data_IF_809634228837
#
_entry.id   IF_809634228837
#
_cell.length_a   1.000
_cell.length_b   1.000
_cell.length_c   1.000
_cell.angle_alpha   90.00
_cell.angle_beta   90.00
_cell.angle_gamma   90.00
#
_symmetry.space_group_name_H-M   'P 1'
#
loop_
_entity.id
_entity.type
_entity.pdbx_description
1 polymer ?
#
# COMPACT_ATOMS: atom_id res chain seq x y z
N UNK A 1 -11.17 3.93 18.88
CA UNK A 1 -10.30 3.82 17.72
C UNK A 1 -11.36 5.40 17.27
N UNK A 2 -12.71 5.02 16.88
CA UNK A 2 -13.77 5.96 16.23
C UNK A 2 -13.41 7.42 17.04
N UNK A 3 -13.41 7.51 18.50
CA UNK A 3 -13.86 8.85 19.17
C UNK A 3 -12.41 9.40 19.47
N UNK A 4 -11.22 8.85 18.27
CA UNK A 4 -9.76 9.48 18.72
C UNK A 4 -10.21 10.01 17.01
N UNK A 5 -10.73 9.11 16.00
CA UNK A 5 -10.71 10.17 14.44
C UNK A 5 -11.40 11.40 15.36
N UNK A 6 -12.40 11.44 15.31
CA UNK A 6 -13.50 12.21 16.19
C UNK A 6 -12.38 13.64 16.15
N UNK A 7 -12.02 13.45 17.45
CA UNK A 7 -11.25 14.28 18.37
C UNK A 7 -10.45 14.56 17.58
N UNK A 8 -9.19 14.29 16.44
CA UNK A 8 -8.36 13.92 15.61
C UNK A 8 -8.91 15.42 14.89
N UNK A 9 -9.99 15.13 13.92
CA UNK A 9 -10.94 15.90 13.28
C UNK A 9 -11.75 17.17 13.74
N UNK A 10 -11.91 16.99 14.99
CA UNK A 10 -12.29 18.53 15.65
C UNK A 10 -11.39 19.53 15.84
N UNK A 11 -9.86 18.83 16.01
CA UNK A 11 -8.90 19.87 16.36
C UNK A 11 -8.23 20.32 15.30
N UNK A 12 -7.84 19.16 14.00
CA UNK A 12 -7.54 19.69 12.45
C UNK A 12 -8.19 19.25 11.56
N UNK A 13 -9.50 19.70 10.86
CA UNK A 13 -10.15 19.37 9.46
C UNK A 13 -9.66 19.33 8.38
N UNK A 14 -8.08 19.72 8.28
CA UNK A 14 -7.82 20.03 6.62
C UNK A 14 -6.60 19.10 6.64
N UNK A 15 -6.75 18.07 6.97
CA UNK A 15 -5.67 16.73 7.08
C UNK A 15 -6.59 15.50 7.08
N UNK A 16 -6.17 14.51 6.61
CA UNK A 16 -6.99 13.41 5.97
C UNK A 16 -6.49 12.38 7.46
N UNK A 17 -7.50 12.02 7.80
CA UNK A 17 -7.40 10.73 8.81
C UNK A 17 -6.79 9.54 8.52
N UNK A 18 -5.63 8.72 8.83
CA UNK A 18 -5.89 7.00 9.04
C UNK A 18 -6.28 6.89 9.90
N UNK A 19 -6.81 5.96 10.35
CA UNK A 19 -7.60 4.91 11.78
C UNK A 19 -7.24 3.51 11.91
N UNK A 20 -6.48 3.22 12.98
CA UNK A 20 -6.23 1.78 12.44
C UNK A 20 -5.53 1.20 11.54
N UNK A 21 -4.28 2.01 11.31
CA UNK A 21 -3.76 1.26 9.62
C UNK A 21 -3.60 0.07 9.74
N UNK A 22 -3.86 -0.36 8.54
CA UNK A 22 -3.64 -1.60 7.55
C UNK A 22 -4.56 -2.65 8.29
N UNK A 23 -5.40 -2.66 9.28
CA UNK A 23 -6.38 -3.25 10.30
C UNK A 23 -8.25 -2.97 9.98
N UNK A 24 -8.40 -3.54 11.18
CA UNK A 24 -10.04 -2.84 11.11
C UNK A 24 -9.98 -1.49 11.43
N UNK A 25 -10.33 -0.79 10.60
CA UNK A 25 -10.61 0.92 10.18
C UNK A 25 -11.84 1.48 10.27
N UNK A 26 -12.45 1.77 12.00
CA UNK A 26 -13.47 2.77 12.01
C UNK A 26 -12.72 4.24 11.59
N UNK A 27 -13.98 5.02 11.04
CA UNK A 27 -13.70 6.67 11.09
C UNK A 27 -12.86 6.76 10.14
N UNK A 28 -12.21 6.16 8.67
CA UNK A 28 -10.68 6.64 8.42
C UNK A 28 -11.26 7.49 6.83
N UNK A 29 -10.44 8.24 6.80
CA UNK A 29 -10.28 8.99 5.49
C UNK A 29 -9.78 8.76 4.01
N UNK A 30 -8.95 7.57 4.41
CA UNK A 30 -8.39 6.93 3.69
C UNK A 30 -7.80 5.56 3.96
N UNK A 31 -8.52 4.05 3.26
CA UNK A 31 -8.58 2.64 3.22
C UNK A 31 -7.16 2.64 3.02
N UNK A 32 -6.73 1.78 4.29
CA UNK A 32 -5.28 1.07 4.30
C UNK A 32 -5.40 -0.05 4.64
N UNK A 33 -4.28 -0.57 3.69
CA UNK A 33 -3.95 -2.39 4.33
C UNK A 33 -2.50 -2.58 4.23
N UNK A 34 -2.19 -3.74 5.29
CA UNK A 34 -0.99 -3.97 5.55
C UNK A 34 -1.13 -5.63 4.43
N UNK A 35 -0.23 -5.76 3.21
CA UNK A 35 -0.26 -6.55 2.50
C UNK A 35 1.42 -6.91 1.96
N UNK A 36 1.61 -8.08 2.86
CA UNK A 36 2.93 -8.82 2.81
C UNK A 36 2.82 -10.10 1.60
N UNK A 37 2.33 -9.95 1.16
CA UNK A 37 2.30 -11.50 -0.27
C UNK A 37 3.69 -11.00 -0.47
N UNK A 38 4.12 -12.88 -0.77
CA UNK A 38 5.68 -12.70 -0.82
C UNK A 38 5.88 -13.00 -2.69
N UNK A 39 4.74 -12.69 -3.45
CA UNK A 39 4.78 -12.89 -4.88
C UNK A 39 4.26 -12.16 -5.55
N UNK A 40 4.30 -11.09 -6.49
CA UNK A 40 3.69 -10.12 -7.27
C UNK A 40 2.44 -10.47 -7.84
N UNK A 41 2.18 -12.13 -8.15
CA UNK A 41 1.11 -12.25 -8.65
C UNK A 41 0.12 -12.48 -7.55
N UNK A 42 -0.05 -12.71 -6.29
CA UNK A 42 -0.80 -12.28 -5.36
C UNK A 42 -1.27 -10.82 -5.23
N UNK A 43 -0.17 -9.68 -5.55
CA UNK A 43 -0.80 -8.51 -5.44
C UNK A 43 -1.58 -8.25 -6.75
N UNK A 44 -0.82 -8.51 -7.93
CA UNK A 44 -1.95 -8.42 -9.02
C UNK A 44 -3.11 -8.51 -8.77
N UNK A 45 -3.42 -10.43 -8.46
CA UNK A 45 -4.37 -10.74 -7.98
C UNK A 45 -6.09 -10.00 -7.05
N UNK A 46 -4.99 -9.15 -5.57
CA UNK A 46 -6.00 -8.74 -4.96
C UNK A 46 -6.36 -7.48 -5.73
N UNK A 47 -5.62 -6.81 -6.34
CA UNK A 47 -5.39 -5.40 -6.83
C UNK A 47 -5.71 -4.68 -8.18
N UNK A 48 -6.29 -5.94 -8.87
CA UNK A 48 -6.24 -5.51 -10.60
C UNK A 48 -7.21 -5.18 -11.30
N UNK A 49 -8.42 -5.76 -10.01
CA UNK A 49 -9.84 -5.36 -10.81
C UNK A 49 -10.79 -4.89 -9.68
N UNK A 50 -12.18 -4.77 -10.05
CA UNK A 50 -13.04 -3.69 -9.46
C UNK A 50 -13.77 -4.57 -8.20
N UNK A 51 -13.83 -6.03 -8.92
CA UNK A 51 -14.28 -6.98 -8.00
C UNK A 51 -13.11 -7.64 -7.02
N UNK A 52 -12.06 -7.36 -7.01
CA UNK A 52 -10.67 -8.03 -6.27
C UNK A 52 -10.48 -7.11 -5.20
N UNK A 53 -10.48 -5.53 -5.96
CA UNK A 53 -10.89 -4.38 -4.98
C UNK A 53 -11.52 -4.48 -3.75
N UNK A 54 -12.94 -4.58 -4.20
CA UNK A 54 -14.33 -4.99 -3.54
C UNK A 54 -14.17 -6.30 -2.37
N UNK A 55 -13.19 -6.99 -2.98
CA UNK A 55 -13.11 -8.26 -2.07
C UNK A 55 -11.93 -8.24 -1.07
N UNK A 56 -11.20 -7.38 -1.35
CA UNK A 56 -9.56 -7.08 -0.35
C UNK A 56 -10.01 -5.91 0.77
N UNK A 57 -11.02 -5.34 0.33
CA UNK A 57 -11.63 -3.97 0.82
C UNK A 57 -12.78 -4.32 1.81
N UNK A 58 -13.94 -4.71 1.18
CA UNK A 58 -14.91 -4.92 1.85
C UNK A 58 -15.08 -6.18 2.65
N UNK A 59 -14.75 -7.43 2.12
CA UNK A 59 -14.40 -8.77 2.59
C UNK A 59 -13.60 -8.61 3.74
N UNK A 60 -12.96 -10.35 3.69
CA UNK A 60 -11.43 -10.15 4.51
C UNK A 60 -10.39 -9.97 3.28
N UNK A 61 -9.88 -9.31 4.11
CA UNK A 61 -8.65 -8.46 3.48
C UNK A 61 -7.71 -9.64 3.82
N UNK A 62 -5.82 -8.91 3.18
CA UNK A 62 -4.69 -9.83 3.03
C UNK A 62 -4.01 -10.02 4.82
N UNK A 63 -5.28 -9.50 6.01
CA UNK A 63 -4.97 -9.57 7.44
C UNK A 63 -5.60 -11.10 7.76
N UNK A 64 -6.77 -11.52 7.04
CA UNK A 64 -7.40 -12.16 7.54
C UNK A 64 -8.55 -11.63 8.34
N UNK A 65 -8.97 -10.27 8.15
CA UNK A 65 -10.18 -9.48 8.61
C UNK A 65 -11.07 -8.50 7.94
N UNK A 66 -11.35 -7.94 8.40
CA UNK A 66 -12.37 -7.02 7.75
C UNK A 66 -11.52 -6.25 8.00
N UNK A 67 -11.23 -4.99 6.84
CA UNK A 67 -10.45 -3.57 6.90
C UNK A 67 -11.52 -2.50 7.09
N UNK A 68 -13.05 -2.39 6.25
CA UNK A 68 -13.42 -1.53 6.81
C UNK A 68 -14.83 -2.43 7.94
N UNK A 69 -15.14 -1.04 8.82
CA UNK A 69 -16.09 -1.50 10.38
C UNK A 69 -17.15 -0.72 10.00
N UNK A 70 -17.22 0.73 9.08
CA UNK A 70 -18.82 1.33 9.56
C UNK A 70 -19.38 0.93 7.79
N UNK A 71 -19.06 1.08 6.60
CA UNK A 71 -19.64 0.46 5.46
C UNK A 71 -18.80 0.19 4.83
N UNK A 72 -19.41 -0.48 3.44
CA UNK A 72 -18.83 -0.55 2.48
C UNK A 72 -17.86 0.10 1.38
N UNK A 73 -16.35 0.28 1.18
CA UNK A 73 -16.08 1.21 0.54
C UNK A 73 -16.84 0.74 -1.09
N UNK A 74 -16.81 1.94 -2.39
CA UNK A 74 -17.67 2.15 -3.52
C UNK A 74 -16.99 3.55 -3.81
N UNK A 75 -15.48 3.55 -4.43
CA UNK A 75 -15.01 4.61 -5.13
C UNK A 75 -15.05 6.02 -3.98
N UNK A 76 -15.26 5.83 -2.36
CA UNK A 76 -15.56 7.22 -2.14
C UNK A 76 -14.32 7.95 -1.48
N UNK A 77 -13.39 6.67 -1.40
CA UNK A 77 -12.15 7.48 -0.38
C UNK A 77 -10.77 6.41 -1.70
N UNK A 78 -9.88 7.18 -1.51
CA UNK A 78 -8.36 6.31 -2.08
C UNK A 78 -8.07 4.86 -1.33
N UNK A 79 -7.75 4.01 -1.93
CA UNK A 79 -7.33 3.03 -1.06
C UNK A 79 -5.84 3.49 -1.38
N UNK A 80 -4.44 2.66 -0.28
CA UNK A 80 -3.52 2.85 -0.43
C UNK A 80 -2.70 1.42 0.48
N UNK A 81 -1.92 0.69 -0.30
CA UNK A 81 -1.12 -0.60 0.32
C UNK A 81 -0.23 0.39 1.38
N UNK A 82 -0.46 0.41 2.05
CA UNK A 82 0.66 1.23 3.92
C UNK A 82 1.37 0.62 4.08
N UNK A 83 1.51 -0.78 4.25
CA UNK A 83 2.47 -1.68 4.76
C UNK A 83 2.59 -2.96 3.67
N UNK A 84 4.02 -3.08 2.75
CA UNK A 84 4.11 -3.96 1.62
C UNK A 84 5.46 -4.66 1.93
N UNK A 85 6.11 -5.78 0.95
CA UNK A 85 7.47 -5.80 0.83
C UNK A 85 8.08 -6.98 1.42
N UNK A 86 8.35 -6.43 2.78
CA UNK A 86 9.16 -7.80 3.62
C UNK A 86 10.44 -8.73 3.04
N UNK A 87 10.91 -8.17 2.83
CA UNK A 87 11.99 -9.14 1.67
C UNK A 87 13.69 -8.64 2.50
N UNK A 88 13.72 -9.70 3.30
CA UNK A 88 15.14 -10.40 4.11
C UNK A 88 16.11 -10.52 2.99
N UNK A 89 17.37 -9.78 2.83
CA UNK A 89 18.15 -10.35 2.01
C UNK A 89 19.01 -10.86 2.97
N UNK A 90 19.16 -12.21 2.66
CA UNK A 90 20.08 -13.33 3.71
C UNK A 90 21.45 -13.69 2.61
N UNK A 91 22.27 -13.36 2.77
CA UNK A 91 23.72 -13.19 1.77
C UNK A 91 24.24 -14.13 2.68
N UNK A 92 23.82 -15.27 3.63
CA UNK A 92 24.54 -16.22 4.39
C UNK A 92 25.17 -16.01 5.92
N UNK A 93 23.88 -14.69 6.38
CA UNK A 93 24.12 -14.69 8.26
C UNK A 93 22.67 -14.88 8.48
N UNK A 94 22.24 -16.34 9.13
CA UNK A 94 21.61 -17.01 9.42
C UNK A 94 21.42 -15.92 11.01
N UNK A 95 20.25 -15.34 10.90
CA UNK A 95 19.16 -15.13 12.28
C UNK A 95 18.21 -14.09 12.37
N UNK A 96 17.61 -13.83 11.04
CA UNK A 96 17.06 -12.34 10.33
C UNK A 96 15.69 -12.84 9.99
N UNK A 97 14.63 -12.18 9.75
CA UNK A 97 13.10 -12.28 10.02
C UNK A 97 13.05 -11.17 8.77
N UNK A 98 12.00 -11.98 7.57
CA UNK A 98 11.13 -10.97 6.83
C UNK A 98 10.01 -12.25 6.29
N UNK A 99 9.18 -11.35 5.98
CA UNK A 99 7.92 -12.54 4.97
C UNK A 99 8.76 -13.28 3.84
N UNK A 100 9.57 -12.78 3.12
CA UNK A 100 10.82 -13.27 2.40
C UNK A 100 11.82 -13.28 2.45
N UNK A 101 12.13 -14.44 2.67
CA UNK A 101 14.05 -14.45 2.72
C UNK A 101 14.68 -15.08 0.92
N UNK A 102 15.71 -14.08 0.62
CA UNK A 102 16.19 -13.97 -0.67
C UNK A 102 17.84 -14.07 -0.28
N UNK A 103 18.66 -15.19 -0.80
CA UNK A 103 20.30 -15.26 -0.87
C UNK A 103 20.72 -14.79 -1.72
N UNK A 104 20.34 -13.54 -2.68
CA UNK A 104 21.27 -12.62 -3.65
C UNK A 104 20.83 -11.73 -3.99
N UNK A 105 21.16 -10.71 -4.19
CA UNK A 105 21.16 -9.04 -4.56
C UNK A 105 19.89 -9.34 -6.09
N UNK A 106 20.52 -10.00 -6.53
CA UNK A 106 19.45 -10.07 -7.89
C UNK A 106 17.96 -10.81 -7.76
N UNK A 107 18.26 -12.00 -6.72
CA UNK A 107 17.17 -12.46 -6.46
C UNK A 107 16.05 -11.22 -5.91
N UNK A 108 16.79 -10.18 -4.53
CA UNK A 108 16.02 -9.41 -4.08
C UNK A 108 15.22 -8.20 -5.11
N UNK A 109 16.48 -7.75 -6.22
CA UNK A 109 16.40 -6.60 -7.04
C UNK A 109 14.87 -7.48 -7.96
N UNK A 110 14.85 -8.43 -8.00
CA UNK A 110 14.00 -9.08 -9.14
C UNK A 110 12.54 -9.16 -8.18
N UNK A 111 12.62 -9.88 -6.90
CA UNK A 111 11.40 -9.57 -6.17
C UNK A 111 10.72 -8.15 -5.54
N UNK A 112 11.98 -7.46 -5.48
CA UNK A 112 11.61 -5.94 -5.39
C UNK A 112 11.02 -5.28 -6.11
N UNK A 113 11.50 -5.35 -7.11
CA UNK A 113 10.46 -4.94 -8.60
C UNK A 113 9.49 -5.35 -8.90
N UNK A 114 8.93 -6.71 -8.84
CA UNK A 114 8.17 -7.62 -9.02
C UNK A 114 6.89 -7.08 -8.04
N UNK A 115 7.33 -6.83 -6.63
CA UNK A 115 6.21 -6.31 -5.74
C UNK A 115 5.85 -5.32 -5.97
N UNK A 116 6.54 -4.17 -6.27
CA UNK A 116 6.58 -2.75 -6.70
C UNK A 116 5.29 -2.65 -7.97
N UNK A 117 5.86 -3.36 -8.78
CA UNK A 117 5.40 -3.04 -10.44
C UNK A 117 3.67 -3.79 -10.43
N UNK A 118 3.44 -4.38 -9.47
CA UNK A 118 2.50 -5.39 -9.45
C UNK A 118 0.97 -4.13 -7.87
N UNK A 119 1.56 -3.77 -7.80
CA UNK A 119 1.25 -2.57 -7.38
C UNK A 119 1.14 -1.26 -7.69
N UNK A 120 1.92 -0.77 -8.65
CA UNK A 120 1.54 0.48 -9.50
C UNK A 120 0.39 -0.09 -10.93
N UNK A 121 0.87 -1.30 -11.38
CA UNK A 121 -0.12 -1.88 -12.34
C UNK A 121 -1.77 -1.55 -11.58
N UNK A 122 -2.23 -1.72 -10.57
CA UNK A 122 -3.29 -1.95 -10.00
C UNK A 122 -3.99 -0.43 -10.55
N UNK A 123 -5.19 -0.36 -11.31
CA UNK A 123 -5.36 1.16 -11.47
C UNK A 123 -6.41 1.71 -10.48
N UNK A 124 -6.79 1.28 -9.48
CA UNK A 124 -7.20 1.46 -8.04
C UNK A 124 -6.85 1.91 -6.87
N UNK A 125 -5.15 1.34 -6.54
CA UNK A 125 -4.60 2.15 -5.91
C UNK A 125 -4.12 3.04 -5.84
N UNK A 126 -4.36 4.05 -4.61
CA UNK A 126 -3.97 5.94 -4.99
C UNK A 126 -2.48 5.93 -4.32
N UNK A 127 -1.99 4.80 -3.87
CA UNK A 127 0.12 4.37 -3.63
C UNK A 127 0.05 3.35 -2.81
N UNK A 128 1.31 3.38 -2.55
CA UNK A 128 1.96 2.31 -1.37
C UNK A 128 2.73 3.09 -0.41
N UNK A 129 3.34 2.21 0.61
CA UNK A 129 3.99 3.06 1.45
C UNK A 129 5.31 1.59 1.99
N UNK A 130 6.52 1.38 1.30
CA UNK A 130 7.07 0.12 1.29
C UNK A 130 7.78 -0.03 2.87
N UNK A 131 7.76 -1.25 3.16
CA UNK A 131 7.87 -1.23 4.74
C UNK A 131 9.32 -2.46 4.25
N UNK A 132 10.42 -1.44 5.03
CA UNK A 132 11.30 -0.31 5.48
C UNK A 132 12.13 0.31 4.55
N UNK A 133 12.29 1.27 5.14
CA UNK A 133 13.41 2.28 4.95
C UNK A 133 14.51 1.78 5.24
N UNK A 134 15.06 1.24 6.21
CA UNK A 134 16.28 0.58 6.82
C UNK A 134 15.73 -0.48 7.46
N UNK A 135 16.97 -1.63 8.17
CA UNK A 135 16.71 -2.39 8.73
C UNK A 135 16.38 -2.06 10.23
N UNK A 136 15.89 -2.55 10.97
CA UNK A 136 15.06 -2.71 12.37
C UNK A 136 15.24 -3.65 13.03
N UNK A 137 16.43 -3.38 13.85
CA UNK A 137 16.53 -4.46 15.20
C UNK A 137 16.59 -5.95 14.39
N UNK A 138 15.65 -6.95 14.83
CA UNK A 138 15.55 -8.35 14.39
C UNK A 138 14.52 -8.74 12.54
N UNK A 139 13.88 -7.16 12.28
CA UNK A 139 13.80 -7.18 10.96
C UNK A 139 14.45 -6.37 9.89
N UNK A 140 15.11 -7.30 8.90
CA UNK A 140 16.42 -6.91 7.95
C UNK A 140 15.12 -6.86 6.80
N UNK A 141 13.71 -6.49 6.56
CA UNK A 141 13.39 -5.90 5.27
C UNK A 141 13.11 -4.73 5.20
N UNK A 142 14.47 -4.21 5.32
CA UNK A 142 14.70 -2.70 4.91
C UNK A 142 15.08 -2.52 3.40
N UNK A 143 14.61 -1.72 2.55
CA UNK A 143 15.88 -1.34 1.15
C UNK A 143 17.20 -0.72 1.96
N UNK A 144 17.32 -0.14 3.00
CA UNK A 144 18.56 -0.15 3.41
C UNK A 144 18.79 -1.04 4.36
N UNK A 145 20.52 -0.95 4.42
CA UNK A 145 20.93 -1.42 6.41
C UNK A 145 20.21 -0.74 7.45
N UNK A 146 21.11 -0.77 8.35
CA UNK A 146 20.82 -0.06 9.60
C UNK A 146 21.48 1.36 9.64
N UNK A 147 22.96 1.51 8.68
CA UNK A 147 23.62 2.23 8.54
C UNK A 147 23.25 2.94 7.29
N UNK A 148 21.85 3.17 6.70
CA UNK A 148 21.48 3.71 5.62
C UNK A 148 21.84 3.30 4.31
N UNK A 149 22.49 2.67 4.36
CA UNK A 149 23.66 1.98 3.47
C UNK A 149 22.44 0.77 2.51
N UNK A 150 22.20 1.28 1.23
CA UNK A 150 21.36 1.31 0.48
C UNK A 150 21.64 -0.36 -0.04
N UNK A 151 20.74 -1.92 -0.15
CA UNK A 151 21.07 -3.05 -0.55
C UNK A 151 21.08 -3.27 -1.99
N UNK A 152 20.62 -2.12 -2.67
CA UNK A 152 20.73 -2.37 -4.37
C UNK A 152 21.49 -0.84 -4.44
N UNK A 153 21.90 -0.62 -5.57
CA UNK A 153 22.30 0.49 -6.38
C UNK A 153 21.41 1.78 -6.28
N UNK A 154 21.10 3.15 -5.74
CA UNK A 154 20.65 4.28 -5.23
C UNK A 154 19.60 4.19 -6.60
N UNK A 155 19.90 3.88 -7.73
CA UNK A 155 19.36 4.51 -9.24
C UNK A 155 18.56 3.12 -9.05
N UNK A 156 18.86 1.97 -8.95
CA UNK A 156 17.92 1.15 -9.60
C UNK A 156 16.70 1.29 -8.79
N UNK A 157 16.71 1.58 -7.02
CA UNK A 157 16.09 1.60 -6.34
C UNK A 157 14.91 2.91 -7.15
N UNK A 158 15.55 4.19 -6.90
CA UNK A 158 14.84 5.15 -7.35
C UNK A 158 13.86 4.67 -8.93
N UNK A 159 15.01 4.09 -9.90
CA UNK A 159 13.65 3.60 -11.40
C UNK A 159 12.89 2.71 -11.19
N UNK A 160 13.18 1.74 -9.66
CA UNK A 160 11.68 0.79 -9.35
C UNK A 160 10.45 1.52 -9.04
N UNK A 161 10.45 2.60 -7.71
CA UNK A 161 9.78 2.84 -6.92
C UNK A 161 9.03 4.12 -7.73
N UNK A 162 10.20 4.99 -8.48
CA UNK A 162 9.00 5.92 -9.56
C UNK A 162 9.39 5.77 -10.78
N UNK A 163 8.89 4.63 -11.35
CA UNK A 163 8.25 3.72 -12.64
C UNK A 163 6.98 4.25 -12.93
N UNK A 164 6.83 5.37 -13.76
CA UNK A 164 5.61 5.43 -14.48
C UNK A 164 4.86 4.43 -15.60
N UNK A 165 6.05 3.80 -16.17
CA UNK A 165 5.59 3.36 -17.20
C UNK A 165 4.22 1.64 -17.21
N UNK A 166 3.93 1.81 -15.63
CA UNK A 166 3.06 1.04 -15.22
C UNK A 166 1.62 1.68 -15.49
N UNK A 167 1.18 2.90 -15.58
CA UNK A 167 0.38 3.63 -15.73
C UNK A 167 -0.31 4.09 -17.24
N UNK A 168 0.56 3.53 -18.13
CA UNK A 168 0.33 4.15 -19.42
C UNK A 168 -0.75 3.30 -19.91
N UNK A 169 -0.96 2.54 -19.79
CA UNK A 169 -1.70 1.14 -20.04
C UNK A 169 -3.37 1.60 -18.91
N UNK A 170 -3.63 2.32 -18.49
CA UNK A 170 -4.49 2.17 -17.16
C UNK A 170 -5.62 3.47 -17.58
N UNK A 171 -6.80 3.08 -17.74
CA UNK A 171 -7.99 4.34 -17.59
C UNK A 171 -8.39 3.99 -16.63
N UNK A 172 -8.07 5.30 -15.86
CA UNK A 172 -8.31 5.43 -14.41
C UNK A 172 -9.91 5.88 -14.03
N UNK A 173 -10.06 5.20 -12.93
CA UNK A 173 -12.13 5.41 -13.15
C UNK A 173 -11.52 6.95 -12.70
N UNK A 174 -12.66 7.66 -13.28
CA UNK A 174 -13.13 8.87 -13.02
C UNK A 174 -14.42 9.13 -12.34
N UNK A 175 -14.69 9.53 -11.33
CA UNK A 175 -15.75 9.47 -10.92
C UNK A 175 -16.04 11.30 -11.07
N UNK A 176 -17.18 11.08 -11.82
CA UNK A 176 -17.87 11.92 -12.52
C UNK A 176 -18.68 12.81 -11.69
N UNK A 177 -18.21 13.39 -10.68
CA UNK A 177 -19.00 14.44 -9.81
C UNK A 177 -20.10 15.41 -10.44
N UNK A 178 -21.12 15.03 -10.38
CA UNK A 178 -22.31 16.45 -11.18
C UNK A 178 -22.53 17.33 -10.13
N UNK A 179 -21.75 18.04 -10.40
CA UNK A 179 -22.03 19.71 -9.44
C UNK A 179 -23.49 20.10 -10.00
N UNK A 180 -24.32 19.81 -9.95
CA UNK A 180 -25.33 20.57 -10.25
C UNK A 180 -25.51 21.66 -9.96
N UNK A 181 -25.28 23.18 -10.87
CA UNK A 181 -25.26 24.25 -10.30
C UNK A 181 -26.31 24.99 -10.53
N UNK A 182 -27.25 25.29 -9.17
CA UNK A 182 -28.51 25.34 -9.42
C UNK A 182 -28.89 26.46 -9.83
N UNK A 183 -29.60 26.86 -10.94
CA UNK A 183 -29.88 28.21 -11.23
C UNK A 183 -30.62 29.02 -10.15
N UNK A 184 -29.61 30.02 -9.72
CA UNK A 184 -30.81 30.77 -9.12
C UNK A 184 -31.52 31.91 -9.73
N UNK A 185 -32.83 31.43 -10.19
CA UNK A 185 -33.91 32.72 -10.71
C UNK A 185 -34.53 33.51 -9.93
N UNK A 186 -34.61 34.74 -10.20
CA UNK A 186 -34.45 36.04 -9.73
C UNK A 186 -35.54 36.20 -8.80
#
# INVERSE_FOLDING_TARGET
MEGLANLTRAVDDTRPISSNDGWEQPATDIVTTHDYADKPEQLQCAYASESAMRQSVNGIGPQGRRTLLDSDWDFDKPVIVSEFGGIALDEGNSKHWGYRTVGSKEEYEKVFKGLVFALLESPFLAGFCYTQLTDTAQEVNGICTPDRKPKLPKQTVREIITCSKPHDSQVRPRVVTEHAVGVAEK
#
